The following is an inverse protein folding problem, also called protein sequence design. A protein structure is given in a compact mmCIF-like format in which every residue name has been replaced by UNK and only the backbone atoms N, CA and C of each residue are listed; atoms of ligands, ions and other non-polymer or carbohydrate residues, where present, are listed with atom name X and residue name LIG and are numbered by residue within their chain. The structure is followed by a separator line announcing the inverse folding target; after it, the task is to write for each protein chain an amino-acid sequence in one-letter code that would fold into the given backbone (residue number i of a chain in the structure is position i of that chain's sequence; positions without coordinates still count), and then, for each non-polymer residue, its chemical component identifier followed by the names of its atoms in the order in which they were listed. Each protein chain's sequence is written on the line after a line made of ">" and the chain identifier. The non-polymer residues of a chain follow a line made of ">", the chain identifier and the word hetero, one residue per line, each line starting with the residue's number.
data_IF_652985876235
#
_entry.id   IF_652985876235
#
_cell.length_a   1.000
_cell.length_b   1.000
_cell.length_c   1.000
_cell.angle_alpha   90.00
_cell.angle_beta   90.00
_cell.angle_gamma   90.00
#
_symmetry.space_group_name_H-M   'P 1'
#
loop_
_entity.id
_entity.type
_entity.pdbx_description
1 polymer ?
#
# COMPACT_ATOMS: atom_id res chain seq x y z
N UNK A 1 -7.94 -20.92 -1.78
CA UNK A 1 -7.44 -20.13 -2.11
C UNK A 1 -8.33 -19.27 -2.76
N UNK A 2 -9.32 -19.24 -2.94
CA UNK A 2 -10.60 -18.76 -2.80
C UNK A 2 -10.97 -18.04 -1.60
N UNK A 3 -10.52 -18.60 -0.03
CA UNK A 3 -10.78 -17.89 0.90
C UNK A 3 -9.98 -16.92 0.99
N UNK A 4 -8.52 -16.87 0.37
CA UNK A 4 -7.47 -15.88 1.03
C UNK A 4 -7.83 -14.90 -0.30
N UNK A 5 -8.32 -14.86 -1.37
CA UNK A 5 -9.38 -13.45 -2.06
C UNK A 5 -10.10 -12.62 -0.98
N UNK A 6 -11.38 -13.40 -0.46
CA UNK A 6 -12.04 -13.40 0.06
C UNK A 6 -11.45 -12.63 1.15
N UNK A 7 -10.98 -13.04 1.90
CA UNK A 7 -10.57 -12.77 3.33
C UNK A 7 -9.62 -11.55 3.18
N UNK A 8 -8.91 -11.00 1.92
CA UNK A 8 -8.50 -10.28 1.40
C UNK A 8 -9.15 -9.09 0.95
N UNK A 9 -9.85 -9.44 0.24
CA UNK A 9 -10.85 -8.27 -0.20
C UNK A 9 -11.77 -8.11 1.24
N UNK A 10 -12.50 -8.50 1.85
CA UNK A 10 -13.03 -8.23 3.19
C UNK A 10 -12.28 -7.31 4.03
N UNK A 11 -10.74 -7.57 4.37
CA UNK A 11 -9.96 -6.61 5.11
C UNK A 11 -9.78 -5.36 4.30
N UNK A 12 -9.73 -5.30 2.90
CA UNK A 12 -9.16 -3.95 2.53
C UNK A 12 -10.72 -3.23 1.99
N UNK A 13 -11.74 -3.35 1.96
CA UNK A 13 -12.86 -2.90 1.67
C UNK A 13 -13.56 -2.62 3.14
N UNK A 14 -12.91 -3.87 4.17
CA UNK A 14 -14.20 -3.41 5.47
C UNK A 14 -13.13 -2.20 6.08
N UNK A 15 -11.76 -2.72 6.26
CA UNK A 15 -11.40 -1.67 7.36
C UNK A 15 -11.39 -0.28 7.33
N UNK A 16 -11.66 0.31 8.14
CA UNK A 16 -11.63 1.85 8.51
C UNK A 16 -10.32 2.27 7.67
N UNK A 17 -9.23 1.65 8.33
CA UNK A 17 -7.63 2.33 7.31
C UNK A 17 -7.51 2.20 6.16
N UNK A 18 -8.11 0.90 5.84
CA UNK A 18 -7.62 1.03 4.28
C UNK A 18 -8.66 2.31 3.39
N UNK A 19 -9.91 2.46 4.07
CA UNK A 19 -10.59 3.51 3.28
C UNK A 19 -10.16 4.83 3.54
N UNK A 20 -9.33 4.88 4.94
CA UNK A 20 -8.05 6.02 4.88
C UNK A 20 -7.60 6.57 3.82
N UNK A 21 -6.85 5.19 3.56
CA UNK A 21 -6.00 5.44 2.68
C UNK A 21 -6.45 5.80 1.09
N UNK A 22 -7.20 5.15 0.96
CA UNK A 22 -8.05 4.92 -0.79
C UNK A 22 -8.71 6.59 -1.09
N UNK A 23 -9.07 7.38 0.49
CA UNK A 23 -10.04 8.30 0.43
C UNK A 23 -8.69 9.48 -0.05
N UNK A 24 -7.30 8.85 0.19
CA UNK A 24 -6.21 10.00 -0.45
C UNK A 24 -5.77 9.97 -1.61
N UNK A 25 -6.27 8.94 -2.51
CA UNK A 25 -5.95 8.47 -3.54
C UNK A 25 -6.85 9.44 -4.48
N UNK A 26 -6.31 9.62 -5.71
CA UNK A 26 -7.07 10.31 -6.57
C UNK A 26 -7.63 9.37 -7.83
N UNK A 27 -8.88 9.55 -8.55
CA UNK A 27 -9.36 8.20 -9.46
C UNK A 27 -8.11 7.89 -10.38
N UNK A 28 -8.64 7.03 -10.63
CA UNK A 28 -7.82 5.87 -11.41
C UNK A 28 -5.83 5.25 -10.79
N UNK A 29 -5.89 5.72 -9.39
CA UNK A 29 -4.97 5.10 -8.54
C UNK A 29 -4.60 3.52 -8.72
N UNK A 30 -4.21 2.85 -8.85
CA UNK A 30 -3.94 1.14 -8.98
C UNK A 30 -2.88 0.90 -8.04
N UNK A 31 -3.22 -0.02 -7.16
CA UNK A 31 -2.06 -0.82 -6.11
C UNK A 31 -2.35 -2.17 -6.50
N UNK A 32 -1.50 -3.15 -7.36
CA UNK A 32 -1.26 -4.63 -7.19
C UNK A 32 -0.94 -4.96 -6.03
N UNK A 33 -1.58 -5.98 -4.97
CA UNK A 33 -1.13 -6.93 -4.46
C UNK A 33 -0.76 -8.06 -4.96
N UNK A 34 0.35 -8.87 -4.63
CA UNK A 34 0.50 -9.93 -5.14
C UNK A 34 0.71 -10.82 -3.60
N UNK A 35 0.23 -11.77 -3.76
CA UNK A 35 0.29 -12.58 -1.79
C UNK A 35 1.07 -13.83 -2.74
N UNK A 36 0.83 -14.49 -3.85
CA UNK A 36 1.54 -15.65 -4.08
C UNK A 36 2.24 -15.41 -5.51
N UNK A 37 2.88 -15.90 -6.00
CA UNK A 37 3.55 -15.99 -7.63
C UNK A 37 2.82 -15.93 -8.43
N UNK A 38 1.26 -16.46 -8.40
CA UNK A 38 0.27 -16.68 -9.17
C UNK A 38 -0.75 -16.16 -9.25
N UNK A 39 -1.01 -15.48 -7.54
CA UNK A 39 -2.08 -14.80 -7.26
C UNK A 39 -2.53 -12.97 -6.98
N UNK A 40 -2.70 -12.40 -7.96
CA UNK A 40 -2.46 -10.89 -8.13
C UNK A 40 -4.00 -10.19 -7.98
N UNK A 41 -3.99 -9.58 -7.40
CA UNK A 41 -4.79 -8.19 -7.04
C UNK A 41 -4.84 -7.06 -7.32
N UNK A 42 -6.05 -6.48 -7.74
CA UNK A 42 -5.63 -4.79 -7.88
C UNK A 42 -6.54 -4.36 -7.26
N UNK A 43 -6.66 -3.17 -6.20
CA UNK A 43 -7.02 -1.95 -5.61
C UNK A 43 -6.82 -1.25 -6.34
N UNK A 44 -8.13 -1.20 -7.25
CA UNK A 44 -8.60 0.40 -7.62
C UNK A 44 -9.34 1.89 -7.35
N UNK A 45 -9.04 2.31 -7.41
CA UNK A 45 -9.84 3.93 -6.96
C UNK A 45 -10.55 4.69 -8.46
N UNK A 46 -11.21 4.56 -8.21
CA UNK A 46 -12.88 4.56 -8.91
C UNK A 46 -13.77 5.80 -8.46
N UNK A 47 -13.53 7.28 -8.78
CA UNK A 47 -14.43 8.16 -7.97
C UNK A 47 -14.48 8.35 -6.54
N UNK A 48 -15.54 7.74 -6.15
CA UNK A 48 -15.63 7.79 -4.24
C UNK A 48 -15.94 7.15 -4.32
N UNK A 49 -15.72 5.61 -4.75
CA UNK A 49 -15.28 3.93 -4.03
C UNK A 49 -13.76 3.22 -4.24
N UNK A 50 -13.89 2.24 -3.91
CA UNK A 50 -12.65 1.28 -4.74
C UNK A 50 -13.05 0.10 -4.58
N UNK A 51 -12.61 -0.84 -4.91
CA UNK A 51 -13.11 -2.30 -5.36
C UNK A 51 -11.46 -2.67 -5.46
N UNK A 52 -11.40 -4.29 -4.63
CA UNK A 52 -10.48 -4.91 -4.96
C UNK A 52 -11.12 -6.13 -5.94
N UNK A 53 -10.49 -6.30 -7.09
CA UNK A 53 -10.34 -7.42 -8.82
C UNK A 53 -9.28 -8.11 -8.51
N UNK A 54 -9.63 -9.29 -9.10
CA UNK A 54 -8.17 -10.37 -9.09
C UNK A 54 -7.70 -9.76 -10.74
N UNK A 55 -6.78 -9.44 -10.64
CA UNK A 55 -5.91 -9.54 -11.73
C UNK A 55 -5.22 -10.45 -12.55
N UNK A 56 -4.56 -10.69 -14.18
CA UNK A 56 -3.68 -11.22 -14.60
C UNK A 56 -2.31 -10.53 -14.48
N UNK A 57 -2.23 -9.28 -14.50
CA UNK A 57 -0.75 -8.94 -14.31
C UNK A 57 -0.81 -7.74 -13.35
N UNK A 58 0.34 -7.23 -12.99
CA UNK A 58 0.93 -5.79 -12.30
C UNK A 58 0.96 -5.00 -13.03
N UNK A 59 0.90 -5.22 -14.14
CA UNK A 59 2.24 -4.39 -15.33
C UNK A 59 1.53 -2.62 -15.45
N UNK A 60 0.03 -2.63 -15.43
CA UNK A 60 -0.46 -1.17 -15.30
C UNK A 60 -0.53 -0.88 -14.22
N UNK A 61 -0.21 -1.37 -12.77
CA UNK A 61 -0.32 -0.61 -11.69
C UNK A 61 0.58 -0.01 -11.14
N UNK A 62 0.54 1.21 -10.59
CA UNK A 62 1.02 2.21 -9.86
C UNK A 62 2.53 1.83 -8.77
N UNK A 63 1.89 0.97 -7.98
CA UNK A 63 2.50 0.20 -6.82
C UNK A 63 1.69 -0.89 -6.87
N UNK A 64 3.39 -1.38 -6.57
CA UNK A 64 3.47 -3.16 -5.99
C UNK A 64 3.34 -3.94 -4.79
N UNK A 65 2.46 -4.46 -4.12
CA UNK A 65 2.45 -4.78 -2.50
C UNK A 65 3.09 -6.21 -3.69
N UNK A 66 4.05 -7.10 -2.97
CA UNK A 66 4.28 -8.67 -2.48
C UNK A 66 4.08 -8.80 -1.19
N UNK A 67 3.26 -9.63 -0.89
CA UNK A 67 2.85 -9.89 1.04
C UNK A 67 3.13 -11.08 1.14
N UNK A 68 4.08 -11.73 2.06
CA UNK A 68 4.49 -13.00 2.01
C UNK A 68 3.13 -13.52 3.10
N UNK A 69 2.70 -14.49 2.58
CA UNK A 69 1.42 -15.02 3.79
C UNK A 69 1.37 -15.24 5.59
N UNK A 70 2.63 -15.12 5.57
CA UNK A 70 2.86 -14.86 7.40
C UNK A 70 2.60 -13.76 7.57
N UNK A 71 2.56 -12.66 6.48
CA UNK A 71 2.54 -11.02 7.08
C UNK A 71 0.58 -10.87 6.52
N UNK A 72 0.04 -11.10 5.60
CA UNK A 72 -1.35 -11.70 5.03
C UNK A 72 -1.89 -11.98 6.26
N UNK A 73 -1.52 -12.75 6.80
CA UNK A 73 -1.98 -13.64 8.32
C UNK A 73 -2.16 -12.14 9.21
N UNK A 74 -0.84 -12.00 9.41
CA UNK A 74 -1.09 -10.80 10.60
C UNK A 74 -1.88 -9.64 10.18
N UNK A 75 -1.96 -9.10 9.33
CA UNK A 75 -2.99 -7.94 8.78
C UNK A 75 -4.47 -8.60 9.21
N UNK A 76 -4.89 -9.85 8.60
CA UNK A 76 -5.87 -10.36 9.06
C UNK A 76 -7.14 -10.53 9.99
N UNK A 77 -5.67 -10.76 11.22
CA UNK A 77 -5.98 -10.67 12.55
C UNK A 77 -5.66 -9.89 13.27
N UNK A 78 -5.38 -8.84 12.57
CA UNK A 78 -5.47 -7.18 13.52
C UNK A 78 -6.01 -6.36 13.18
N UNK A 79 -6.87 -5.60 13.86
CA UNK A 79 -8.22 -4.33 13.56
C UNK A 79 -7.42 -3.02 13.10
N UNK A 80 -7.30 -2.63 12.16
CA UNK A 80 -6.41 -1.33 12.07
C UNK A 80 -7.77 -0.25 11.85
N UNK A 81 -7.67 0.87 12.53
CA UNK A 81 -8.97 1.68 12.89
C UNK A 81 -8.19 2.54 12.45
N UNK A 82 -7.33 3.11 12.25
CA UNK A 82 -6.94 4.37 11.58
C UNK A 82 -5.69 3.89 10.49
N UNK A 83 -5.69 4.79 9.69
CA UNK A 83 -4.40 4.78 8.86
C UNK A 83 -2.82 4.87 9.26
N UNK A 84 -2.84 5.41 9.97
CA UNK A 84 -1.54 5.59 11.03
C UNK A 84 -0.85 4.45 11.47
N UNK A 85 -1.40 3.49 12.23
CA UNK A 85 -1.55 2.45 12.86
C UNK A 85 -0.94 0.96 11.73
N UNK A 86 -2.10 1.19 9.95
CA UNK A 86 -2.04 0.18 9.06
C UNK A 86 -0.58 0.56 8.40
N UNK A 87 -0.24 2.25 8.50
CA UNK A 87 0.90 2.63 7.79
C UNK A 87 2.17 1.85 8.48
N UNK A 88 2.29 2.12 9.61
CA UNK A 88 3.36 1.34 10.88
C UNK A 88 3.73 0.16 10.79
N UNK A 89 2.88 -0.52 10.07
CA UNK A 89 2.53 -1.84 10.21
C UNK A 89 3.03 -2.24 8.92
N UNK A 90 2.70 -1.82 7.73
CA UNK A 90 2.74 -2.27 6.30
C UNK A 90 4.72 -2.09 6.38
N UNK A 91 4.92 -0.80 7.01
CA UNK A 91 6.49 -0.35 6.99
C UNK A 91 7.16 -1.23 8.23
N UNK A 92 6.64 -1.29 8.76
CA UNK A 92 7.71 -2.93 9.86
C UNK A 92 8.17 -4.08 8.91
N UNK A 93 6.79 -4.75 8.50
CA UNK A 93 6.65 -5.45 7.52
C UNK A 93 7.98 -5.62 6.31
N UNK A 94 8.05 -4.58 6.07
CA UNK A 94 8.54 -3.91 4.91
C UNK A 94 10.37 -4.56 5.38
N UNK A 95 10.53 -3.94 6.38
CA UNK A 95 11.72 -3.78 7.19
C UNK A 95 12.19 -5.24 7.60
N UNK A 96 11.39 -5.88 7.38
CA UNK A 96 11.41 -7.49 8.26
C UNK A 96 11.39 -7.97 6.49
N UNK A 97 11.20 -7.70 5.60
CA UNK A 97 11.72 -8.74 4.31
C UNK A 97 9.96 -8.77 3.74
N UNK A 98 9.12 -9.44 4.76
CA UNK A 98 7.58 -10.01 4.58
C UNK A 98 6.89 -8.79 3.99
N UNK A 99 6.88 -7.74 3.39
CA UNK A 99 6.47 -7.16 1.97
C UNK A 99 7.37 -6.50 1.43
N UNK A 100 7.35 -6.59 0.13
CA UNK A 100 7.85 -6.00 -1.25
C UNK A 100 7.22 -5.22 -1.43
N UNK A 101 7.47 -3.73 -1.63
CA UNK A 101 6.84 -2.65 -1.71
C UNK A 101 7.69 -2.30 -3.34
N UNK A 102 7.12 -2.04 -4.55
CA UNK A 102 7.73 -1.75 -5.85
C UNK A 102 6.74 -0.44 -6.11
N UNK A 103 7.83 0.54 -6.61
CA UNK A 103 6.75 1.38 -7.13
C UNK A 103 7.04 1.24 -8.54
N UNK A 104 6.12 1.42 -9.79
CA UNK A 104 6.29 1.01 -10.87
C UNK A 104 5.98 2.45 -11.60
N UNK A 105 4.69 3.39 -11.13
CA UNK A 105 4.73 4.90 -11.65
C UNK A 105 5.80 5.46 -11.47
N UNK A 106 5.65 6.78 -12.36
CA UNK A 106 6.44 7.73 -13.07
C UNK A 106 6.18 8.82 -11.30
N UNK A 107 6.99 8.71 -10.86
CA UNK A 107 6.80 10.03 -9.76
C UNK A 107 5.92 11.21 -9.72
N UNK A 108 6.05 11.80 -10.52
CA UNK A 108 4.36 12.73 -11.34
C UNK A 108 3.64 12.34 -11.01
N UNK A 109 3.08 10.79 -11.78
CA UNK A 109 2.05 9.96 -11.75
C UNK A 109 1.15 10.10 -10.19
N UNK A 110 2.68 9.33 -9.43
CA UNK A 110 2.39 9.03 -7.85
C UNK A 110 1.52 10.87 -7.07
N UNK A 111 2.30 11.61 -7.28
CA UNK A 111 1.45 13.48 -7.04
C UNK A 111 0.14 13.48 -7.37
N UNK A 112 -0.14 13.18 -8.71
CA UNK A 112 -1.13 13.50 -9.83
C UNK A 112 -2.22 12.46 -9.22
N UNK A 113 -1.83 11.49 -8.82
CA UNK A 113 -3.04 9.85 -8.29
C UNK A 113 -3.13 10.36 -6.69
N UNK A 114 -2.47 11.19 -5.54
CA UNK A 114 -2.25 11.42 -4.45
C UNK A 114 -1.96 10.86 -3.56
N UNK A 115 -0.69 9.72 -4.01
CA UNK A 115 -0.32 9.06 -3.25
C UNK A 115 0.80 9.66 -2.13
N UNK A 116 1.29 10.66 -2.57
CA UNK A 116 1.99 12.17 -1.00
C UNK A 116 1.13 12.19 -0.41
N UNK A 117 -0.15 12.06 -0.57
CA UNK A 117 -1.31 12.66 0.58
C UNK A 117 -1.44 11.34 1.85
N UNK A 118 -1.09 10.66 1.48
CA UNK A 118 -1.07 9.28 2.76
C UNK A 118 -0.39 9.20 3.48
N UNK A 119 1.29 9.82 3.33
CA UNK A 119 1.99 10.05 4.72
C UNK A 119 1.26 11.23 5.69
N UNK A 120 0.59 12.19 5.03
CA UNK A 120 0.56 13.20 5.76
C UNK A 120 -1.07 12.78 6.32
N UNK A 121 -2.02 12.48 5.52
CA UNK A 121 -2.77 11.55 6.28
C UNK A 121 -3.40 10.60 7.21
N UNK A 122 -2.11 10.26 7.53
CA UNK A 122 -1.69 8.99 8.15
C UNK A 122 -0.94 10.05 9.57
N UNK A 123 -0.67 11.63 9.81
CA UNK A 123 -0.88 12.09 10.73
C UNK A 123 0.52 11.91 11.47
N UNK A 124 0.67 12.70 12.94
CA UNK A 124 1.92 13.15 13.20
C UNK A 124 2.40 11.55 13.95
N UNK A 125 1.68 10.60 14.09
CA UNK A 125 2.23 9.42 14.31
C UNK A 125 2.78 8.64 13.78
N UNK A 126 2.61 8.42 12.76
CA UNK A 126 3.18 7.91 11.39
C UNK A 126 4.40 8.76 11.14
N UNK A 127 4.26 9.67 10.74
CA UNK A 127 5.35 10.96 10.25
C UNK A 127 6.38 10.53 11.48
N UNK A 128 6.19 10.50 12.82
CA UNK A 128 6.75 10.43 13.60
C UNK A 128 8.01 8.84 13.93
N UNK A 129 7.03 8.11 13.42
CA UNK A 129 7.75 6.79 13.18
C UNK A 129 8.94 6.73 11.74
N UNK A 130 8.28 7.36 10.73
CA UNK A 130 9.17 7.34 9.86
C UNK A 130 10.33 8.50 9.85
N UNK A 131 10.47 9.50 10.79
CA UNK A 131 11.68 10.18 11.24
C UNK A 131 12.41 9.66 12.07
N UNK A 132 11.79 8.46 12.99
CA UNK A 132 12.61 7.57 13.59
C UNK A 132 13.72 6.80 12.82
N UNK A 133 13.03 6.30 12.08
CA UNK A 133 13.65 5.73 10.49
C UNK A 133 14.84 6.53 9.57
N UNK A 134 15.27 7.78 10.04
CA UNK A 134 15.34 8.71 9.53
C UNK A 134 15.00 9.23 8.12
N UNK A 135 13.45 8.99 7.84
CA UNK A 135 12.50 9.65 6.69
C UNK A 135 11.95 11.05 7.39
N UNK A 136 13.06 11.57 7.93
CA UNK A 136 12.55 12.90 8.78
C UNK A 136 11.83 14.08 7.58
N UNK A 137 11.90 13.68 6.29
CA UNK A 137 11.95 14.97 5.10
C UNK A 137 10.75 14.31 4.50
N UNK A 138 9.63 15.07 3.69
CA UNK A 138 9.89 14.89 2.39
C UNK A 138 10.12 14.53 1.59
N UNK A 139 11.43 15.33 1.13
CA UNK A 139 12.32 15.01 0.12
C UNK A 139 12.98 13.50 0.53
N UNK A 140 13.35 13.43 1.35
CA UNK A 140 14.17 12.02 2.20
C UNK A 140 12.88 10.59 1.43
N UNK A 141 11.29 10.74 2.19
CA UNK A 141 10.42 9.86 1.38
C UNK A 141 10.70 9.61 -0.05
N UNK A 142 10.66 11.09 -0.79
CA UNK A 142 10.64 10.67 -2.21
C UNK A 142 12.27 10.27 -2.60
N UNK A 143 13.10 10.04 -2.10
CA UNK A 143 14.43 9.53 -2.60
C UNK A 143 14.38 7.99 -2.38
N UNK A 144 13.50 7.69 -0.61
CA UNK A 144 13.59 6.47 -0.59
C UNK A 144 12.40 5.68 -2.11
N UNK A 145 11.73 6.18 -2.06
CA UNK A 145 10.37 5.77 -2.99
C UNK A 145 11.47 5.83 -4.36
N UNK A 146 12.29 6.56 -4.74
CA UNK A 146 13.18 6.39 -6.01
C UNK A 146 14.25 5.62 -5.88
N UNK A 147 14.47 5.18 -4.61
CA UNK A 147 15.57 3.73 -4.23
C UNK A 147 14.60 2.28 -5.04
N UNK A 148 13.51 2.71 -4.38
CA UNK A 148 12.29 1.77 -4.53
C UNK A 148 12.04 1.15 -5.60
N UNK A 149 11.89 2.25 -6.42
CA UNK A 149 11.14 2.30 -7.89
C UNK A 149 12.96 1.81 -8.55
N UNK A 150 13.76 1.80 -8.72
CA UNK A 150 15.19 1.36 -9.09
C UNK A 150 15.48 0.28 -8.67
N UNK A 151 14.72 -0.33 -7.63
CA UNK A 151 15.58 -1.94 -7.07
C UNK A 151 14.56 -2.59 -8.12
N UNK A 152 13.33 -2.10 -8.83
CA UNK A 152 12.42 -2.95 -8.80
C UNK A 152 12.08 -3.22 -10.31
N UNK A 153 13.67 -2.52 -11.29
CA UNK A 153 13.70 -2.64 -12.36
C UNK A 153 14.76 -3.79 -12.17
#
# INVERSE_FOLDING_TARGET
>A
MEDIFANTKDFLEGSPACRQGMECLNDGAKISIVLEPNFICELKKSKDTYSLEKASSHRDSDVVLRIHPDALKHFLAKDFSNLSDLGIEIIKEIFVGRIHLQVVAKSRQLVQKGYLKLPLAAGAPFLSYLASLGLNRMTKIFQWIEVLRKKGR
#
